data_IF_475977398032
#
_entry.id   IF_475977398032
#
_cell.length_a   1.000
_cell.length_b   1.000
_cell.length_c   1.000
_cell.angle_alpha   90.00
_cell.angle_beta   90.00
_cell.angle_gamma   90.00
#
_symmetry.space_group_name_H-M   'P 1'
#
loop_
_entity.id
_entity.type
_entity.pdbx_description
1 polymer ?
#
# COMPACT_ATOMS: atom_id res chain seq x y z
N UNK A 1 -14.34 -5.35 -23.24
CA UNK A 1 -15.79 -4.89 -23.46
C UNK A 1 -16.46 -4.58 -22.07
N UNK A 2 -15.94 -4.11 -21.10
CA UNK A 2 -16.38 -3.81 -19.74
C UNK A 2 -18.21 -2.95 -19.79
N UNK A 3 -18.94 -3.99 -19.03
CA UNK A 3 -19.54 -3.13 -19.41
C UNK A 3 -20.45 -1.38 -18.24
N UNK A 4 -20.59 -1.05 -19.45
CA UNK A 4 -21.03 0.37 -18.89
C UNK A 4 -22.21 0.53 -18.04
N UNK A 5 -22.70 -0.89 -17.74
CA UNK A 5 -24.46 -1.10 -17.38
C UNK A 5 -24.61 -0.92 -16.05
N UNK A 6 -23.53 -0.04 -15.10
CA UNK A 6 -23.91 -0.36 -13.54
C UNK A 6 -24.05 0.65 -12.41
N UNK A 7 -23.87 2.09 -13.51
CA UNK A 7 -23.47 3.24 -13.13
C UNK A 7 -25.20 3.68 -13.44
N UNK A 8 -25.51 3.87 -12.22
CA UNK A 8 -27.42 4.84 -12.18
C UNK A 8 -26.81 6.35 -12.09
N UNK A 9 -26.63 7.17 -12.68
CA UNK A 9 -26.80 8.62 -12.61
C UNK A 9 -28.40 9.08 -11.88
N UNK A 10 -27.97 8.89 -10.50
CA UNK A 10 -29.56 9.73 -9.99
C UNK A 10 -28.16 11.23 -9.39
N UNK A 11 -29.04 12.19 -9.97
CA UNK A 11 -28.62 13.28 -9.22
C UNK A 11 -29.05 13.59 -7.30
N UNK A 12 -27.96 13.05 -6.88
CA UNK A 12 -28.52 13.26 -5.12
C UNK A 12 -28.68 14.80 -4.70
N UNK A 13 -29.52 14.78 -3.93
CA UNK A 13 -29.87 15.91 -3.31
C UNK A 13 -28.62 15.90 -2.25
N UNK A 14 -27.32 16.77 -2.66
CA UNK A 14 -25.54 16.62 -1.57
C UNK A 14 -26.36 17.04 -0.23
N UNK A 15 -26.41 15.96 0.96
CA UNK A 15 -25.64 15.80 1.64
C UNK A 15 -24.76 16.49 1.57
N UNK A 16 -24.06 17.22 1.77
CA UNK A 16 -22.15 17.44 2.28
C UNK A 16 -22.28 17.02 3.23
N UNK A 17 -21.08 16.05 2.95
CA UNK A 17 -20.78 15.64 4.42
C UNK A 17 -19.62 16.55 4.54
N UNK A 18 -19.58 17.02 6.16
CA UNK A 18 -19.01 17.93 6.31
C UNK A 18 -17.25 17.79 6.33
N UNK A 19 -16.16 18.54 5.66
CA UNK A 19 -15.03 18.63 5.72
C UNK A 19 -14.23 18.62 7.25
N UNK A 20 -13.82 16.83 7.10
CA UNK A 20 -13.53 16.24 8.32
C UNK A 20 -13.77 15.18 9.02
N UNK A 21 -15.39 14.93 8.63
CA UNK A 21 -15.91 13.50 9.18
C UNK A 21 -15.22 12.43 8.46
N UNK A 22 -14.80 12.84 6.79
CA UNK A 22 -13.81 11.69 6.11
C UNK A 22 -12.24 11.13 7.07
N UNK A 23 -11.46 12.54 7.33
CA UNK A 23 -10.60 12.57 7.43
C UNK A 23 -10.46 11.87 8.90
N UNK A 24 -12.05 11.80 10.17
CA UNK A 24 -11.64 11.25 11.27
C UNK A 24 -12.38 9.83 10.79
N UNK A 25 -13.00 9.61 10.31
CA UNK A 25 -13.50 8.13 9.92
C UNK A 25 -11.87 6.98 9.15
N UNK A 26 -10.84 7.65 8.60
CA UNK A 26 -9.96 7.71 8.55
C UNK A 26 -8.80 7.14 9.25
N UNK A 27 -8.94 8.54 9.68
CA UNK A 27 -8.03 8.31 11.27
C UNK A 27 -8.58 7.28 12.18
N UNK A 28 -10.00 7.10 12.30
CA UNK A 28 -10.40 6.25 13.65
C UNK A 28 -10.30 4.61 13.21
N UNK A 29 -10.80 4.30 11.94
CA UNK A 29 -10.49 2.87 11.52
C UNK A 29 -9.23 2.36 10.73
N UNK A 30 -7.85 3.22 10.32
CA UNK A 30 -7.20 2.72 10.02
C UNK A 30 -5.99 3.81 10.11
N UNK A 31 -5.39 3.50 11.59
CA UNK A 31 -4.54 4.54 12.10
C UNK A 31 -2.91 3.78 11.75
N UNK A 32 -2.35 5.27 10.89
CA UNK A 32 -1.38 5.05 11.07
C UNK A 32 -0.19 3.95 11.50
N UNK A 33 0.37 3.12 10.96
CA UNK A 33 1.07 1.82 11.42
C UNK A 33 2.31 2.36 10.86
N UNK A 34 3.69 2.91 11.96
CA UNK A 34 4.68 3.30 11.07
C UNK A 34 5.88 2.31 11.43
N UNK A 35 6.48 1.84 10.53
CA UNK A 35 7.35 0.89 10.62
C UNK A 35 8.42 -0.08 11.79
N UNK A 36 8.46 1.26 12.64
CA UNK A 36 8.79 0.84 14.13
C UNK A 36 7.49 0.84 15.15
N UNK A 37 6.53 0.02 14.81
CA UNK A 37 5.64 -0.79 15.15
C UNK A 37 5.30 -1.46 15.14
N UNK A 38 6.12 -2.16 14.09
CA UNK A 38 5.85 -3.33 13.44
C UNK A 38 6.67 -4.51 13.91
N UNK A 39 5.85 -6.04 14.40
CA UNK A 39 6.10 -6.78 15.17
C UNK A 39 6.03 -7.93 14.28
N UNK A 40 6.93 -9.19 14.46
CA UNK A 40 6.82 -10.82 13.81
C UNK A 40 5.51 -10.88 14.18
N UNK A 41 5.12 -12.05 12.90
CA UNK A 41 3.82 -12.21 12.73
C UNK A 41 3.01 -11.19 11.94
N UNK A 42 3.16 -10.00 12.19
CA UNK A 42 2.05 -9.27 11.06
C UNK A 42 2.15 -9.62 9.38
N UNK A 43 1.01 -9.34 8.99
CA UNK A 43 0.54 -9.72 7.32
C UNK A 43 -0.01 -8.62 6.75
N UNK A 44 0.93 -8.47 5.64
CA UNK A 44 0.65 -6.91 4.63
C UNK A 44 0.30 -8.11 3.16
N UNK A 45 -0.88 -7.22 2.55
CA UNK A 45 -1.13 -7.43 1.35
C UNK A 45 -0.21 -6.80 0.11
N UNK A 46 0.33 -6.86 -0.70
CA UNK A 46 1.29 -6.48 -1.81
C UNK A 46 0.56 -5.81 -2.48
N UNK A 47 0.55 -4.27 -2.71
CA UNK A 47 -0.24 -3.75 -4.07
C UNK A 47 0.89 -2.63 -3.87
N UNK A 48 1.39 -3.13 -5.54
CA UNK A 48 2.34 -1.98 -5.91
C UNK A 48 1.44 -0.79 -6.89
N UNK A 49 2.05 0.22 -6.77
CA UNK A 49 1.39 1.08 -7.45
C UNK A 49 1.50 0.39 -9.24
N UNK A 50 1.34 1.27 -10.27
CA UNK A 50 1.41 0.97 -11.38
C UNK A 50 2.87 1.74 -11.53
N UNK A 51 3.25 2.93 -11.24
CA UNK A 51 4.07 3.14 -11.45
C UNK A 51 5.34 3.10 -10.58
N UNK A 52 5.45 2.07 -9.59
CA UNK A 52 6.53 1.53 -8.80
C UNK A 52 6.76 -0.21 -9.83
N UNK A 53 6.24 -0.22 -10.96
CA UNK A 53 6.13 -2.40 -10.96
C UNK A 53 7.37 -1.94 -11.87
N UNK A 54 8.01 -0.94 -12.31
CA UNK A 54 9.45 -1.24 -12.89
C UNK A 54 10.67 -0.93 -12.01
N UNK A 55 10.38 -0.52 -10.73
CA UNK A 55 11.41 -0.62 -10.24
C UNK A 55 11.15 -1.25 -8.61
N UNK A 56 11.64 -2.85 -8.01
CA UNK A 56 11.50 -3.49 -7.56
C UNK A 56 11.24 -2.72 -6.14
N UNK A 57 10.62 -3.53 -5.34
CA UNK A 57 10.22 -2.42 -3.57
C UNK A 57 11.08 -3.49 -3.25
N UNK A 58 10.93 -4.98 -3.10
CA UNK A 58 11.48 -5.77 -2.04
C UNK A 58 12.87 -6.70 -2.77
N UNK A 59 13.70 -7.04 -2.38
CA UNK A 59 14.59 -8.16 -2.84
C UNK A 59 14.69 -9.44 -2.64
N UNK A 60 14.85 -10.35 -2.88
CA UNK A 60 15.14 -11.53 -2.24
C UNK A 60 16.25 -12.02 -1.85
N UNK A 61 15.91 -12.73 -0.63
CA UNK A 61 16.54 -12.26 0.70
C UNK A 61 18.23 -13.22 0.32
N UNK A 62 17.72 -14.42 -0.43
CA UNK A 62 18.35 -15.33 -1.27
C UNK A 62 19.97 -14.90 -2.05
N UNK A 63 19.35 -13.86 -3.17
CA UNK A 63 20.33 -13.41 -4.22
C UNK A 63 20.30 -12.58 -4.00
N UNK A 64 19.75 -11.36 -3.04
CA UNK A 64 19.89 -9.99 -2.89
C UNK A 64 19.70 -9.24 -4.00
N UNK A 65 19.17 -9.62 -5.34
CA UNK A 65 18.31 -8.70 -6.20
C UNK A 65 16.88 -8.09 -6.25
N UNK A 66 17.13 -7.03 -6.71
CA UNK A 66 15.32 -6.43 -6.78
C UNK A 66 14.47 -7.65 -7.46
N UNK A 67 13.26 -7.68 -7.08
CA UNK A 67 11.99 -8.95 -6.93
C UNK A 67 11.33 -7.99 -8.08
N UNK A 68 10.83 -8.83 -9.17
CA UNK A 68 9.66 -8.12 -9.85
C UNK A 68 8.67 -7.93 -9.02
N UNK A 69 7.79 -6.80 -8.88
CA UNK A 69 6.48 -5.87 -8.06
C UNK A 69 5.41 -7.04 -8.27
N UNK A 70 5.41 -7.38 -9.73
CA UNK A 70 4.37 -8.00 -10.53
C UNK A 70 4.24 -9.72 -10.01
N UNK A 71 5.19 -10.05 -9.36
CA UNK A 71 5.51 -11.52 -8.79
C UNK A 71 4.95 -11.49 -7.63
N UNK A 72 4.88 -10.55 -6.65
CA UNK A 72 4.39 -10.46 -4.91
C UNK A 72 2.87 -9.61 -5.32
N UNK A 73 2.52 -9.14 -6.65
CA UNK A 73 1.37 -8.34 -6.75
C UNK A 73 -0.02 -9.32 -6.23
N UNK A 74 -0.70 -8.69 -4.94
CA UNK A 74 -1.61 -9.41 -4.17
C UNK A 74 -1.21 -10.76 -3.38
N UNK A 75 -0.15 -10.97 -3.33
CA UNK A 75 0.44 -11.65 -2.59
C UNK A 75 0.33 -11.30 -1.06
N UNK A 76 0.00 -12.20 0.27
CA UNK A 76 0.17 -11.84 1.45
C UNK A 76 1.76 -12.18 2.03
N UNK A 77 2.42 -11.36 2.13
CA UNK A 77 3.76 -11.03 3.05
C UNK A 77 3.94 -11.05 4.37
N UNK A 78 4.17 -12.11 5.34
CA UNK A 78 4.11 -12.08 6.70
C UNK A 78 5.45 -11.20 7.54
N UNK A 79 5.70 -10.02 8.15
CA UNK A 79 6.63 -9.54 8.63
C UNK A 79 7.34 -10.70 9.76
N UNK A 80 8.63 -11.04 9.32
CA UNK A 80 9.10 -11.90 10.67
C UNK A 80 10.17 -11.37 11.67
N UNK A 81 11.00 -10.04 11.34
CA UNK A 81 11.78 -9.34 12.13
C UNK A 81 12.64 -8.35 11.30
N UNK A 82 13.60 -7.79 11.95
CA UNK A 82 14.59 -7.01 11.13
C UNK A 82 15.84 -7.59 11.45
N UNK A 83 16.93 -6.68 10.91
CA UNK A 83 18.12 -7.44 10.69
C UNK A 83 18.67 -6.02 10.45
N UNK A 84 20.37 -5.55 11.14
CA UNK A 84 20.64 -4.57 11.31
C UNK A 84 21.72 -4.81 10.10
N UNK A 85 22.28 -4.58 9.25
CA UNK A 85 23.47 -4.51 8.87
C UNK A 85 24.78 -3.47 8.85
N UNK A 86 25.49 -3.97 8.90
CA UNK A 86 27.07 -2.80 9.24
C UNK A 86 28.12 -2.97 8.36
N UNK A 87 28.27 -1.42 7.31
CA UNK A 87 29.11 -1.47 6.59
C UNK A 87 30.40 -0.75 6.98
N UNK A 88 31.60 -1.17 7.05
CA UNK A 88 32.68 -0.35 7.08
C UNK A 88 33.31 0.42 5.77
N UNK A 89 32.81 1.37 5.95
CA UNK A 89 34.01 2.89 5.17
C UNK A 89 35.36 3.92 5.55
N UNK A 90 35.23 3.91 4.67
CA UNK A 90 36.77 4.56 4.76
C UNK A 90 36.88 5.57 6.07
N UNK A 91 35.46 6.17 6.25
CA UNK A 91 35.45 6.96 7.25
C UNK A 91 34.20 6.72 8.48
N UNK A 92 34.43 5.70 8.68
CA UNK A 92 33.63 5.22 9.64
C UNK A 92 32.71 4.28 9.72
N UNK A 93 31.21 3.41 9.89
CA UNK A 93 30.29 2.62 9.62
C UNK A 93 29.05 3.15 9.13
N UNK A 94 28.85 2.48 8.73
CA UNK A 94 27.30 2.86 7.39
C UNK A 94 26.33 1.56 8.09
N UNK A 95 25.35 2.11 8.23
CA UNK A 95 24.26 0.77 8.80
C UNK A 95 22.57 0.85 8.07
N UNK A 96 22.31 -0.18 7.44
CA UNK A 96 21.16 -0.32 7.11
C UNK A 96 20.69 -1.51 7.62
N UNK A 97 18.85 -0.84 7.76
CA UNK A 97 18.43 -1.97 8.22
C UNK A 97 16.98 -2.45 7.31
N UNK A 98 17.43 -3.98 7.54
CA UNK A 98 16.23 -4.38 6.60
C UNK A 98 15.34 -5.30 7.38
N UNK A 99 14.00 -4.55 6.78
CA UNK A 99 12.57 -5.45 7.10
C UNK A 99 12.24 -6.81 6.32
N UNK A 100 12.17 -7.99 6.95
CA UNK A 100 12.58 -8.99 6.16
C UNK A 100 10.58 -9.82 6.41
N UNK A 101 10.77 -10.29 5.18
CA UNK A 101 9.45 -10.70 5.00
C UNK A 101 8.98 -12.30 4.41
N UNK A 102 8.14 -13.11 4.44
CA UNK A 102 8.18 -14.89 4.15
C UNK A 102 6.75 -14.55 3.42
N UNK A 103 7.12 -15.41 2.37
CA UNK A 103 6.03 -15.25 1.59
C UNK A 103 6.17 -16.65 0.17
N UNK A 104 5.07 -17.69 0.46
CA UNK A 104 4.92 -18.80 -0.24
C UNK A 104 6.35 -19.17 -0.53
N UNK A 105 7.13 -19.98 1.06
CA UNK A 105 8.28 -20.66 1.02
C UNK A 105 9.53 -19.58 0.89
N UNK A 106 9.23 -18.03 -0.04
CA UNK A 106 10.49 -17.50 -0.15
C UNK A 106 10.66 -16.29 0.89
N UNK A 107 11.84 -15.76 1.24
CA UNK A 107 12.03 -14.76 1.89
C UNK A 107 12.42 -13.46 0.93
N UNK A 108 12.34 -12.27 1.63
CA UNK A 108 12.01 -11.29 0.91
C UNK A 108 12.65 -10.21 1.94
N UNK A 109 12.97 -9.03 1.42
CA UNK A 109 13.21 -7.94 2.37
C UNK A 109 12.99 -6.36 1.53
N UNK A 110 13.22 -5.88 2.56
CA UNK A 110 13.13 -4.00 2.20
C UNK A 110 14.45 -3.41 3.04
N UNK A 111 14.91 -2.49 2.27
CA UNK A 111 16.29 -1.88 3.01
C UNK A 111 16.16 -1.15 3.16
N UNK A 112 16.69 0.21 4.57
CA UNK A 112 16.48 1.04 4.67
C UNK A 112 18.09 1.75 4.84
N UNK A 113 18.56 1.97 4.10
CA UNK A 113 19.97 2.41 3.97
C UNK A 113 20.48 3.72 4.71
N UNK A 114 22.00 3.44 5.35
CA UNK A 114 21.67 4.96 6.01
C UNK A 114 21.39 5.18 7.36
N UNK A 115 20.26 4.14 7.65
CA UNK A 115 19.66 4.08 9.34
C UNK A 115 19.74 3.05 10.08
N UNK A 116 19.72 2.96 11.37
CA UNK A 116 19.64 2.05 12.34
C UNK A 116 17.89 1.78 12.79
N UNK A 117 17.62 1.19 13.08
CA UNK A 117 16.50 0.29 13.29
C UNK A 117 15.43 1.43 14.75
N UNK A 118 16.18 1.55 15.51
CA UNK A 118 16.37 2.84 16.80
C UNK A 118 15.71 4.68 16.12
N UNK A 119 16.89 4.51 14.96
CA UNK A 119 16.73 5.76 14.10
C UNK A 119 15.53 5.83 12.88
N UNK A 120 14.65 5.00 12.98
CA UNK A 120 13.88 4.69 11.99
C UNK A 120 13.00 5.57 12.81
N UNK A 121 12.32 4.89 14.01
CA UNK A 121 10.98 5.71 14.83
C UNK A 121 11.05 6.87 15.11
N UNK A 122 12.52 7.64 15.13
CA UNK A 122 12.56 9.40 15.55
C UNK A 122 12.82 9.65 14.08
N UNK A 123 13.64 9.78 13.01
CA UNK A 123 13.76 10.43 11.95
C UNK A 123 12.55 10.05 10.73
N UNK A 124 12.22 9.36 11.06
CA UNK A 124 10.50 8.70 10.00
C UNK A 124 9.49 8.09 10.63
N UNK A 125 9.37 9.09 11.20
CA UNK A 125 8.27 8.41 12.34
C UNK A 125 7.18 8.14 11.60
N UNK A 126 6.56 8.51 10.21
CA UNK A 126 5.13 8.16 9.94
C UNK A 126 5.81 6.95 7.96
N UNK A 127 6.89 6.93 8.16
CA UNK A 127 7.84 5.93 7.12
C UNK A 127 6.89 4.38 7.38
N UNK A 128 6.43 4.12 5.84
CA UNK A 128 5.66 2.92 5.61
C UNK A 128 6.56 2.22 3.88
N UNK A 129 6.70 0.92 3.63
CA UNK A 129 6.91 0.39 2.97
C UNK A 129 5.96 0.06 1.76
N UNK A 130 6.15 1.11 0.68
CA UNK A 130 5.46 1.38 -0.60
C UNK A 130 5.04 0.31 -1.26
N UNK A 131 3.51 0.25 -0.87
CA UNK A 131 2.81 -1.07 -1.68
C UNK A 131 2.62 -2.25 -0.69
N UNK A 132 2.70 -1.93 0.40
CA UNK A 132 2.43 -2.76 1.46
C UNK A 132 1.23 -2.17 2.48
N UNK A 133 0.18 -2.93 2.32
CA UNK A 133 -0.85 -2.52 3.13
C UNK A 133 -1.36 -3.77 3.90
N UNK A 134 -1.09 -3.12 5.54
CA UNK A 134 -1.34 -3.97 6.57
C UNK A 134 -3.07 -4.50 6.17
N UNK A 135 -3.09 -5.91 6.37
CA UNK A 135 -3.87 -7.30 5.95
C UNK A 135 -5.39 -7.20 6.94
N UNK A 136 -4.95 -6.56 7.93
CA UNK A 136 -6.15 -5.66 9.21
C UNK A 136 -6.59 -4.75 8.86
N UNK A 137 -6.27 -3.99 7.92
CA UNK A 137 -6.66 -2.67 7.54
C UNK A 137 -7.66 -2.77 6.21
N UNK A 138 -7.11 -4.22 5.45
CA UNK A 138 -7.98 -4.96 4.43
C UNK A 138 -8.97 -5.38 4.94
N UNK A 139 -8.88 -6.34 5.90
CA UNK A 139 -10.13 -6.53 6.16
C UNK A 139 -11.14 -5.94 6.88
N UNK A 140 -10.43 -4.85 7.75
CA UNK A 140 -11.38 -3.51 8.10
C UNK A 140 -12.17 -2.91 7.16
N UNK A 141 -11.56 -2.93 5.86
CA UNK A 141 -12.20 -1.90 5.07
C UNK A 141 -13.20 -2.98 4.51
N UNK A 142 -13.11 -4.00 4.20
CA UNK A 142 -14.05 -5.47 3.51
C UNK A 142 -15.14 -5.10 4.42
N UNK A 143 -15.06 -4.86 5.76
CA UNK A 143 -16.35 -5.23 6.93
C UNK A 143 -17.20 -3.87 6.85
N UNK A 144 -16.54 -2.82 6.88
CA UNK A 144 -17.06 -1.29 6.72
C UNK A 144 -17.82 -1.09 5.41
N UNK A 145 -17.26 -1.47 4.42
CA UNK A 145 -17.21 -0.90 2.66
C UNK A 145 -17.94 -1.35 1.85
N UNK A 146 -17.81 -2.92 2.02
CA UNK A 146 -18.42 -3.84 0.90
C UNK A 146 -20.06 -4.19 1.28
N UNK A 147 -20.73 -3.85 0.09
CA UNK A 147 -22.28 -3.24 0.20
C UNK A 147 -22.66 -2.25 0.36
N UNK A 148 -21.63 -1.34 0.27
CA UNK A 148 -22.27 -0.23 1.05
C UNK A 148 -22.14 1.00 -0.46
N UNK A 149 -23.12 1.78 -0.62
CA UNK A 149 -23.08 2.87 -1.79
C UNK A 149 -22.21 4.11 -1.30
N UNK A 150 -21.16 4.02 -2.11
CA UNK A 150 -20.20 5.81 -2.29
C UNK A 150 -20.82 6.37 -3.48
N UNK A 151 -20.78 7.55 -3.01
CA UNK A 151 -20.50 8.65 -3.76
C UNK A 151 -18.76 9.27 -4.10
N UNK A 152 -18.52 9.25 -5.36
CA UNK A 152 -17.75 9.19 -5.96
C UNK A 152 -17.15 11.07 -6.59
N UNK A 153 -16.28 11.36 -5.84
CA UNK A 153 -16.12 13.31 -5.73
C UNK A 153 -14.69 13.30 -6.55
N UNK A 154 -14.08 12.07 -7.56
CA UNK A 154 -13.70 12.92 -8.16
C UNK A 154 -14.06 12.77 -9.59
N UNK A 155 -12.80 13.75 -10.38
CA UNK A 155 -13.66 13.34 -11.84
C UNK A 155 -13.08 12.76 -12.43
N UNK A 156 -12.41 11.79 -12.23
CA UNK A 156 -11.61 10.95 -12.53
C UNK A 156 -11.42 9.75 -11.57
N UNK A 157 -11.66 8.17 -12.61
CA UNK A 157 -11.22 6.91 -11.63
C UNK A 157 -10.01 6.53 -12.48
N UNK A 158 -8.78 6.01 -11.53
CA UNK A 158 -8.10 5.32 -12.24
C UNK A 158 -8.06 4.05 -11.86
N UNK A 159 -8.44 3.07 -13.19
CA UNK A 159 -8.13 1.39 -13.18
C UNK A 159 -7.01 0.63 -14.05
N UNK A 160 -6.62 -0.19 -13.41
CA UNK A 160 -5.40 -0.65 -14.20
C UNK A 160 -6.01 -0.93 -15.66
N UNK A 161 -5.25 -1.10 -16.31
CA UNK A 161 -5.22 -0.99 -17.56
C UNK A 161 -4.19 -1.93 -18.56
N UNK A 162 -3.87 -3.32 -18.90
CA UNK A 162 -2.54 -4.39 -18.73
C UNK A 162 -2.15 -4.18 -20.05
N UNK A 163 -3.02 -2.91 -21.02
CA UNK A 163 -2.53 -3.03 -22.31
C UNK A 163 -2.54 -1.68 -22.65
N UNK A 164 -2.39 -0.44 -21.23
CA UNK A 164 -1.16 0.59 -21.67
C UNK A 164 0.27 0.87 -21.22
N UNK A 165 0.50 1.02 -21.71
CA UNK A 165 2.16 1.49 -21.23
C UNK A 165 2.49 2.11 -20.24
N UNK A 166 1.68 2.77 -19.21
CA UNK A 166 1.46 3.31 -18.14
C UNK A 166 1.01 1.98 -16.83
N UNK A 167 0.39 1.40 -17.49
CA UNK A 167 -0.15 -0.05 -16.52
C UNK A 167 -1.60 0.34 -16.13
N UNK A 168 -2.49 2.09 -16.24
CA UNK A 168 -3.44 2.30 -16.39
C UNK A 168 -3.98 3.33 -16.95
N UNK A 169 -5.31 3.46 -17.00
CA UNK A 169 -5.58 4.67 -17.36
C UNK A 169 -6.94 5.48 -16.27
N UNK A 170 -6.99 6.50 -16.59
CA UNK A 170 -7.79 7.30 -15.99
C UNK A 170 -9.19 7.23 -16.89
N UNK A 171 -10.24 6.80 -15.83
CA UNK A 171 -12.04 6.78 -16.83
C UNK A 171 -12.35 7.99 -16.30
N UNK A 172 -13.35 9.22 -17.08
CA UNK A 172 -13.92 10.05 -16.38
C UNK A 172 -14.88 9.74 -15.83
N UNK A 173 -15.43 10.21 -14.66
CA UNK A 173 -16.80 9.94 -13.77
C UNK A 173 -17.26 11.38 -13.47
N UNK A 174 -18.72 11.64 -13.35
CA UNK A 174 -19.26 12.47 -12.89
C UNK A 174 -19.37 12.55 -12.11
N UNK A 175 -18.65 13.57 -11.02
CA UNK A 175 -18.81 14.02 -9.70
C UNK A 175 -20.56 13.55 -9.36
N UNK A 176 -20.67 13.01 -8.08
CA UNK A 176 -21.11 12.79 -7.21
C UNK A 176 -21.35 11.48 -7.96
N UNK A 177 -21.01 10.67 -9.21
CA UNK A 177 -21.85 8.91 -9.17
C UNK A 177 -21.78 8.42 -8.02
N UNK A 178 -23.22 8.08 -7.84
CA UNK A 178 -23.23 6.72 -6.96
C UNK A 178 -22.41 5.47 -7.97
N UNK A 179 -21.91 4.42 -6.47
CA UNK A 179 -21.09 3.40 -6.58
C UNK A 179 -21.04 2.37 -5.37
N UNK A 180 -21.93 1.08 -5.95
CA UNK A 180 -22.04 -0.15 -4.85
C UNK A 180 -20.36 -0.67 -4.97
N UNK A 181 -19.81 -0.69 -3.43
CA UNK A 181 -18.62 -1.39 -3.49
C UNK A 181 -18.64 -2.96 -3.02
N UNK A 182 -18.37 -3.69 -3.76
CA UNK A 182 -18.28 -4.80 -3.90
C UNK A 182 -17.07 -5.77 -3.71
#
# INVERSE_FOLDING_TARGET
IIAQSDYIVTTPSAQEIPVGQEEQFIKSNFPLLPLGKWTPGMKFMFVPSPRSMFLPTLSSYETEKGVDNSLLKHKILTFTGTEEKAQNIPNGTNYSTRFIFECEGGKYYYEIKNMRLEEISEKAPRAGINGLVYLKDVDTAKELLVGKTVYIQAESVRIDDANNYSGYRDIAIPVNTEATIT
#
